data_IF_966926220879
#
_entry.id   IF_966926220879
#
_cell.length_a   1.000
_cell.length_b   1.000
_cell.length_c   1.000
_cell.angle_alpha   90.00
_cell.angle_beta   90.00
_cell.angle_gamma   90.00
#
_symmetry.space_group_name_H-M   'P 1'
#
loop_
_entity.id
_entity.type
_entity.pdbx_description
1 polymer ?
#
# COMPACT_ATOMS: atom_id res chain seq x y z
N UNK A 1 13.73 23.37 26.34
CA UNK A 1 13.02 24.68 25.87
C UNK A 1 12.01 23.51 25.21
N UNK A 2 10.77 23.03 25.46
CA UNK A 2 9.94 21.98 24.46
C UNK A 2 9.13 22.61 23.84
N UNK A 3 9.86 23.20 22.50
CA UNK A 3 8.99 23.50 21.41
C UNK A 3 7.36 22.54 21.85
N UNK A 4 6.37 23.52 21.56
CA UNK A 4 5.46 22.66 21.64
C UNK A 4 4.70 22.57 19.97
N UNK A 5 4.83 21.09 19.61
CA UNK A 5 4.05 21.03 18.00
C UNK A 5 3.27 21.76 17.43
N UNK A 6 3.10 22.50 16.48
CA UNK A 6 2.37 23.35 16.51
C UNK A 6 1.18 22.39 15.27
N UNK A 7 0.63 21.32 15.67
CA UNK A 7 -0.38 20.52 14.97
C UNK A 7 -1.09 21.08 13.75
N UNK A 8 -1.50 22.27 13.79
CA UNK A 8 -2.44 23.38 13.33
C UNK A 8 -1.34 23.12 11.77
N UNK A 9 -0.07 23.47 11.56
CA UNK A 9 0.32 23.69 10.52
C UNK A 9 0.61 22.38 9.77
N UNK A 10 0.88 21.36 10.57
CA UNK A 10 1.33 19.77 9.78
C UNK A 10 -0.52 19.40 9.44
N UNK A 11 -1.52 19.53 10.37
CA UNK A 11 -2.94 19.38 9.36
C UNK A 11 -3.16 19.89 8.43
N UNK A 12 -2.58 21.10 8.21
CA UNK A 12 -3.05 22.06 6.85
C UNK A 12 -2.44 21.53 5.94
N UNK A 13 -0.86 21.05 5.64
CA UNK A 13 0.22 20.39 4.99
C UNK A 13 -0.81 19.00 4.61
N UNK A 14 -1.09 18.04 5.69
CA UNK A 14 -1.54 16.95 5.32
C UNK A 14 -3.08 17.40 4.10
N UNK A 15 -3.79 18.12 4.45
CA UNK A 15 -4.86 18.73 4.01
C UNK A 15 -4.88 19.01 2.54
N UNK A 16 -3.86 20.08 2.45
CA UNK A 16 -3.24 20.73 1.07
C UNK A 16 -2.91 18.91 -0.13
N UNK A 17 -2.04 18.15 0.95
CA UNK A 17 -1.39 17.22 0.29
C UNK A 17 -2.99 16.64 -0.30
N UNK A 18 -3.51 16.11 0.51
CA UNK A 18 -4.75 14.71 0.01
C UNK A 18 -5.52 15.86 -1.06
N UNK A 19 -5.98 17.39 -1.17
CA UNK A 19 -6.58 18.17 -1.93
C UNK A 19 -6.17 18.13 -3.09
N UNK A 20 -4.81 18.06 -3.18
CA UNK A 20 -4.24 18.23 -4.55
C UNK A 20 -4.42 16.90 -5.18
N UNK A 21 -4.21 15.65 -4.32
CA UNK A 21 -4.11 14.49 -4.61
C UNK A 21 -5.75 14.10 -5.48
N UNK A 22 -7.00 14.46 -4.73
CA UNK A 22 -7.99 14.61 -5.26
C UNK A 22 -8.36 15.73 -6.42
N UNK A 23 -7.92 16.78 -7.02
CA UNK A 23 -8.24 17.52 -7.89
C UNK A 23 -7.46 17.16 -8.63
N UNK A 24 -5.90 16.38 -8.96
CA UNK A 24 -4.84 16.01 -9.89
C UNK A 24 -4.99 14.57 -10.76
N UNK A 25 -5.66 13.73 -9.51
CA UNK A 25 -5.40 12.30 -10.39
C UNK A 25 -6.82 12.29 -10.82
N UNK A 26 -6.07 12.30 -12.33
CA UNK A 26 -7.25 12.15 -13.69
C UNK A 26 -7.20 11.04 -13.68
N UNK A 27 -8.08 10.08 -14.81
CA UNK A 27 -7.47 9.13 -15.48
C UNK A 27 -6.68 9.14 -16.88
N UNK A 28 -6.99 10.44 -17.63
CA UNK A 28 -5.67 10.66 -18.28
C UNK A 28 -4.33 10.59 -17.47
N UNK A 29 -4.07 11.60 -16.23
CA UNK A 29 -3.01 11.50 -15.46
C UNK A 29 -1.80 10.21 -15.30
N UNK A 30 -3.19 9.47 -14.88
CA UNK A 30 -2.87 7.84 -14.48
C UNK A 30 -2.16 7.14 -15.45
N UNK A 31 -3.37 6.91 -16.81
CA UNK A 31 -2.54 6.46 -18.16
C UNK A 31 -1.57 6.76 -18.39
N UNK A 32 -1.03 8.18 -18.43
CA UNK A 32 0.34 9.34 -18.70
C UNK A 32 1.37 8.42 -17.53
N UNK A 33 1.07 8.27 -16.35
CA UNK A 33 2.12 7.83 -15.13
C UNK A 33 2.19 6.30 -15.92
N UNK A 34 1.20 4.98 -16.01
CA UNK A 34 1.42 4.05 -16.32
C UNK A 34 2.20 3.84 -17.87
N UNK A 35 2.12 4.68 -18.93
CA UNK A 35 2.93 4.90 -19.75
C UNK A 35 4.33 4.93 -20.03
N UNK A 36 4.81 6.50 -18.94
CA UNK A 36 6.03 7.01 -18.76
C UNK A 36 6.77 5.80 -17.90
N UNK A 37 6.15 4.72 -16.85
CA UNK A 37 6.57 3.78 -16.10
C UNK A 37 6.74 2.19 -16.33
N UNK A 38 6.03 2.31 -17.78
CA UNK A 38 6.26 0.92 -18.74
C UNK A 38 7.54 0.64 -19.43
N UNK A 39 8.31 1.76 -19.56
CA UNK A 39 9.72 2.08 -19.98
C UNK A 39 10.74 2.29 -18.81
N UNK A 40 10.58 1.75 -17.42
CA UNK A 40 11.17 2.66 -16.91
C UNK A 40 12.61 3.13 -17.16
N UNK A 41 12.79 4.12 -16.99
CA UNK A 41 14.16 5.21 -17.19
C UNK A 41 15.59 3.99 -16.46
N UNK A 42 15.94 3.62 -17.20
CA UNK A 42 16.74 2.56 -16.62
C UNK A 42 18.15 2.56 -15.54
N UNK A 43 17.60 2.93 -14.59
CA UNK A 43 18.25 3.31 -13.57
C UNK A 43 18.47 1.95 -12.06
N UNK A 44 19.58 1.75 -12.83
CA UNK A 44 20.01 0.58 -11.55
C UNK A 44 20.26 0.69 -10.72
N UNK A 45 19.73 0.36 -9.71
CA UNK A 45 20.05 0.44 -8.20
C UNK A 45 19.79 -0.65 -7.12
N UNK A 46 21.06 -0.77 -6.20
CA UNK A 46 20.75 -1.61 -5.25
C UNK A 46 19.34 -1.63 -4.51
N UNK A 47 18.91 -2.70 -4.03
CA UNK A 47 17.75 -2.41 -3.23
C UNK A 47 18.24 -1.87 -2.10
N UNK A 48 19.33 -2.34 -1.29
CA UNK A 48 19.74 -1.60 0.02
C UNK A 48 19.85 -0.41 -0.20
N UNK A 49 20.57 0.53 -1.23
CA UNK A 49 20.86 1.59 -1.47
C UNK A 49 19.50 2.30 -1.44
N UNK A 50 18.21 1.74 -1.79
CA UNK A 50 17.61 2.60 -2.09
C UNK A 50 15.97 2.29 -0.83
N UNK A 51 16.83 1.00 0.10
CA UNK A 51 16.10 1.37 1.42
C UNK A 51 16.51 2.36 2.28
N UNK A 52 17.86 2.73 1.97
CA UNK A 52 18.48 3.70 3.23
C UNK A 52 18.30 5.39 2.18
N UNK A 53 17.85 5.45 1.01
CA UNK A 53 17.20 6.52 0.77
C UNK A 53 15.90 7.25 1.21
N UNK A 54 15.20 5.69 1.95
CA UNK A 54 13.70 6.38 2.54
C UNK A 54 14.17 7.68 3.92
N UNK A 55 15.21 7.79 4.18
CA UNK A 55 15.35 8.39 5.35
C UNK A 55 15.42 10.01 4.78
N UNK A 56 15.88 10.36 3.47
CA UNK A 56 15.85 11.31 2.71
C UNK A 56 14.26 11.74 2.49
N UNK A 57 13.52 11.35 2.49
CA UNK A 57 12.32 11.23 2.09
C UNK A 57 11.61 12.02 3.03
N UNK A 58 10.29 13.15 2.95
CA UNK A 58 9.53 13.45 3.77
C UNK A 58 7.99 13.04 3.27
N UNK A 59 6.97 12.24 3.99
CA UNK A 59 6.19 11.53 3.46
C UNK A 59 5.17 13.10 4.16
N UNK A 60 4.41 14.13 2.85
CA UNK A 60 3.63 15.27 3.53
C UNK A 60 2.18 14.91 4.08
N UNK A 61 1.72 13.55 3.49
CA UNK A 61 0.44 13.18 4.01
C UNK A 61 0.22 11.71 5.25
N UNK A 62 1.46 12.47 5.39
CA UNK A 62 1.80 11.61 7.27
C UNK A 62 1.84 12.24 8.09
N UNK A 63 0.98 12.41 9.50
CA UNK A 63 1.19 12.94 10.53
C UNK A 63 1.90 12.92 11.52
N UNK A 64 2.58 11.75 11.22
CA UNK A 64 3.60 10.75 12.05
C UNK A 64 4.92 11.35 11.58
N UNK A 65 5.74 12.35 11.70
CA UNK A 65 7.12 12.86 10.89
C UNK A 65 8.28 12.55 11.89
N UNK A 66 8.06 12.03 12.86
CA UNK A 66 8.70 11.61 13.82
C UNK A 66 9.75 10.15 13.95
N UNK A 67 9.19 10.00 13.03
CA UNK A 67 9.86 8.74 13.14
C UNK A 67 10.74 8.63 11.44
N UNK A 68 12.05 7.86 11.30
CA UNK A 68 12.25 8.16 9.72
C UNK A 68 11.49 7.03 9.33
N UNK A 69 11.68 7.02 7.80
CA UNK A 69 10.95 6.73 7.04
C UNK A 69 11.49 5.01 6.85
N UNK A 70 12.90 4.81 7.47
CA UNK A 70 13.81 3.49 6.87
C UNK A 70 12.97 2.72 8.53
N UNK A 71 13.74 3.71 9.52
CA UNK A 71 12.77 2.95 10.99
C UNK A 71 11.70 2.55 11.00
N UNK A 72 10.89 3.28 10.30
CA UNK A 72 8.94 2.90 10.35
C UNK A 72 9.18 1.59 9.36
N UNK A 73 9.70 1.01 8.47
CA UNK A 73 9.56 0.07 7.37
C UNK A 73 10.42 -0.94 8.57
N UNK A 74 11.34 -1.21 9.31
CA UNK A 74 12.34 -1.92 10.05
C UNK A 74 10.80 -2.32 11.15
N UNK A 75 9.96 -1.64 11.48
CA UNK A 75 9.19 -1.64 12.34
C UNK A 75 8.17 -2.31 12.23
N UNK A 76 7.48 -1.96 11.07
CA UNK A 76 6.57 -2.93 10.37
C UNK A 76 7.44 -4.20 9.96
N UNK A 77 7.96 -4.41 9.60
CA UNK A 77 8.55 -5.73 8.91
C UNK A 77 8.38 -6.66 10.57
N UNK A 78 9.36 -6.00 11.55
CA UNK A 78 9.31 -6.59 12.58
C UNK A 78 7.60 -7.04 13.44
N UNK A 79 7.06 -6.14 13.67
CA UNK A 79 5.63 -6.43 13.71
C UNK A 79 5.11 -7.24 12.73
N UNK A 80 5.45 -7.39 11.76
CA UNK A 80 4.45 -8.60 10.32
C UNK A 80 5.17 -9.89 11.43
N UNK A 81 6.70 -10.09 11.71
CA UNK A 81 7.01 -11.35 11.79
C UNK A 81 6.74 -11.73 13.35
N UNK A 82 6.70 -10.79 14.62
CA UNK A 82 6.17 -10.63 15.65
C UNK A 82 4.65 -11.20 15.55
N UNK A 83 3.65 -10.57 15.42
CA UNK A 83 2.60 -11.29 15.08
C UNK A 83 2.29 -12.34 13.96
N UNK A 84 2.60 -12.85 12.95
CA UNK A 84 2.00 -13.44 12.07
C UNK A 84 2.83 -14.82 12.12
N UNK A 85 4.18 -14.51 12.57
CA UNK A 85 4.98 -15.87 12.34
C UNK A 85 5.79 -16.45 13.48
N UNK A 86 5.66 -17.77 13.23
CA UNK A 86 6.52 -18.68 14.11
C UNK A 86 7.68 -18.89 14.04
N UNK A 87 9.08 -19.24 14.76
CA UNK A 87 10.01 -18.71 14.39
C UNK A 87 10.89 -19.88 13.36
N UNK A 88 10.12 -20.88 13.08
CA UNK A 88 9.86 -21.32 11.76
C UNK A 88 9.85 -21.07 10.29
N UNK A 89 9.44 -19.95 10.85
CA UNK A 89 8.51 -19.06 9.42
C UNK A 89 7.41 -19.92 8.80
N UNK A 90 6.54 -20.58 9.87
CA UNK A 90 5.35 -20.86 9.33
C UNK A 90 4.28 -19.57 9.67
N UNK A 91 3.36 -19.94 9.13
CA UNK A 91 2.33 -18.80 9.52
C UNK A 91 1.13 -19.44 10.77
N UNK A 92 1.37 -18.10 11.74
CA UNK A 92 0.89 -18.59 13.00
C UNK A 92 -1.06 -18.77 12.82
N UNK A 93 -1.82 -19.90 13.20
CA UNK A 93 -2.98 -19.72 13.12
C UNK A 93 -3.65 -18.61 13.59
N UNK A 94 -3.87 -17.68 13.10
CA UNK A 94 -4.85 -16.28 13.58
C UNK A 94 -5.83 -16.78 12.84
N UNK A 95 -7.11 -16.24 13.15
CA UNK A 95 -8.61 -16.75 12.66
C UNK A 95 -8.40 -15.57 11.71
N UNK A 96 -9.12 -15.42 10.33
CA UNK A 96 -9.16 -14.52 9.80
C UNK A 96 -10.12 -13.37 10.02
N UNK A 97 -11.41 -13.64 10.94
CA UNK A 97 -11.91 -12.65 11.64
C UNK A 97 -11.07 -11.96 12.63
N UNK A 98 -10.32 -12.24 13.16
CA UNK A 98 -9.62 -11.48 14.72
C UNK A 98 -8.85 -10.17 13.34
N UNK A 99 -8.40 -10.66 12.22
CA UNK A 99 -8.13 -9.24 11.38
C UNK A 99 -8.92 -8.41 10.93
N UNK A 100 -10.35 -8.39 11.24
CA UNK A 100 -11.10 -7.10 11.11
C UNK A 100 -11.44 -6.22 12.21
N UNK A 101 -11.82 -5.53 12.16
CA UNK A 101 -12.54 -4.47 13.48
C UNK A 101 -13.97 -5.44 13.17
N UNK A 102 -14.75 -5.26 14.36
CA UNK A 102 -15.52 -6.63 14.79
C UNK A 102 -17.05 -5.39 13.81
N UNK A 103 -17.28 -3.94 13.03
CA UNK A 103 -17.72 -3.80 12.57
C UNK A 103 -17.54 -4.32 10.72
N UNK A 104 -16.50 -3.89 10.55
CA UNK A 104 -16.31 -4.77 8.99
C UNK A 104 -16.57 -5.99 9.06
N UNK A 105 -16.24 -6.69 9.96
CA UNK A 105 -16.58 -8.30 10.12
C UNK A 105 -18.24 -8.03 10.19
N UNK A 106 -18.87 -7.22 10.31
CA UNK A 106 -20.28 -7.75 10.54
C UNK A 106 -21.03 -7.42 9.29
N UNK A 107 -20.25 -6.31 8.58
CA UNK A 107 -21.07 -5.76 7.72
C UNK A 107 -20.57 -6.92 6.29
N UNK A 108 -19.67 -7.89 6.36
CA UNK A 108 -18.82 -8.67 5.34
C UNK A 108 -20.62 -9.40 4.78
N UNK A 109 -20.74 -10.05 3.48
CA UNK A 109 -21.40 -10.42 2.88
C UNK A 109 -21.04 -12.57 3.55
N UNK A 110 -22.76 -12.37 3.60
CA UNK A 110 -22.78 -14.00 4.29
C UNK A 110 -21.44 -15.13 3.37
N UNK A 111 -21.09 -15.06 2.00
CA UNK A 111 -20.43 -15.67 1.44
C UNK A 111 -19.10 -15.89 1.69
N UNK A 112 -18.27 -13.85 1.87
CA UNK A 112 -17.15 -13.92 1.85
C UNK A 112 -17.13 -14.57 3.73
N UNK A 113 -17.72 -13.79 4.92
CA UNK A 113 -17.59 -14.68 5.98
C UNK A 113 -17.16 -16.59 5.64
N UNK A 114 -18.18 -17.28 5.03
CA UNK A 114 -18.19 -18.50 4.79
C UNK A 114 -17.02 -18.75 4.08
N UNK A 115 -16.27 -18.20 3.29
CA UNK A 115 -15.38 -18.40 2.61
C UNK A 115 -13.57 -18.05 3.38
N UNK A 116 -13.50 -17.08 4.26
CA UNK A 116 -13.24 -17.12 5.67
C UNK A 116 -12.98 -17.62 7.05
N UNK A 117 -14.17 -18.95 6.77
CA UNK A 117 -14.15 -19.64 7.50
C UNK A 117 -13.01 -20.42 7.78
N UNK A 118 -12.11 -20.63 6.90
CA UNK A 118 -10.82 -21.27 6.12
C UNK A 118 -9.65 -20.60 7.48
N UNK A 119 -8.94 -21.05 7.38
CA UNK A 119 -7.34 -20.15 7.96
C UNK A 119 -6.37 -19.68 6.72
N UNK A 120 -5.88 -18.78 7.13
CA UNK A 120 -5.07 -18.37 5.84
C UNK A 120 -4.72 -19.38 4.93
N UNK A 121 -3.40 -20.30 5.46
CA UNK A 121 -2.85 -21.43 4.83
C UNK A 121 -3.54 -22.24 4.11
N UNK A 122 -5.03 -22.33 4.27
CA UNK A 122 -5.99 -22.70 3.40
C UNK A 122 -6.13 -22.58 2.13
N UNK A 123 -6.33 -20.50 2.19
CA UNK A 123 -6.37 -19.66 1.03
C UNK A 123 -5.22 -19.91 0.36
N UNK A 124 -4.15 -20.24 1.03
CA UNK A 124 -2.61 -20.04 0.44
C UNK A 124 -1.96 -21.28 0.24
N UNK A 125 -2.24 -22.21 -0.04
CA UNK A 125 -2.16 -24.21 0.15
C UNK A 125 -0.56 -24.00 -0.65
N UNK A 126 -0.12 -23.09 -1.63
CA UNK A 126 1.13 -23.63 -2.52
C UNK A 126 1.93 -22.84 -1.60
N UNK A 127 1.74 -21.72 -0.36
CA UNK A 127 3.00 -21.17 0.15
C UNK A 127 3.30 -21.98 1.85
N UNK A 128 4.47 -22.54 1.29
CA UNK A 128 4.72 -23.10 2.30
C UNK A 128 5.85 -22.43 3.73
N UNK A 129 6.71 -21.38 2.84
CA UNK A 129 7.62 -20.58 3.11
C UNK A 129 7.09 -19.07 3.81
N UNK A 130 6.36 -18.52 4.68
CA UNK A 130 6.31 -17.24 4.88
C UNK A 130 7.02 -15.97 5.19
N UNK A 131 8.35 -16.82 5.04
CA UNK A 131 9.78 -15.03 5.78
C UNK A 131 9.59 -14.31 4.16
N UNK A 132 8.65 -14.45 3.36
CA UNK A 132 9.07 -13.18 2.78
C UNK A 132 7.96 -12.15 3.26
N UNK A 133 6.98 -11.95 4.20
CA UNK A 133 6.12 -11.33 4.53
C UNK A 133 6.34 -10.47 5.63
N UNK A 134 7.73 -10.36 6.06
CA UNK A 134 8.20 -9.01 6.90
C UNK A 134 9.59 -8.78 6.13
N UNK A 135 9.40 -9.21 5.03
CA UNK A 135 10.11 -8.49 3.89
C UNK A 135 9.44 -7.65 2.92
N UNK A 136 7.86 -7.50 3.47
CA UNK A 136 7.34 -6.98 2.53
C UNK A 136 7.10 -5.83 3.60
N UNK A 137 7.26 -6.00 4.25
CA UNK A 137 6.82 -4.61 5.55
C UNK A 137 8.19 -3.88 5.56
N UNK A 138 9.11 -4.31 5.25
CA UNK A 138 10.39 -3.38 4.94
C UNK A 138 10.51 -2.97 3.44
N UNK A 139 9.71 -3.16 2.44
CA UNK A 139 10.03 -2.51 0.92
C UNK A 139 8.98 -2.05 0.54
N UNK A 140 7.62 -1.95 0.89
CA UNK A 140 6.09 -1.65 0.89
C UNK A 140 6.51 -0.17 0.53
N UNK A 141 7.12 0.73 1.16
CA UNK A 141 7.25 2.31 0.77
C UNK A 141 8.30 2.73 -0.04
N UNK A 142 8.79 1.65 -0.83
CA UNK A 142 10.22 1.93 -1.82
C UNK A 142 9.74 2.82 -2.72
N UNK A 143 8.60 2.79 -3.26
CA UNK A 143 7.98 3.90 -4.08
C UNK A 143 8.21 5.40 -3.99
N UNK A 144 8.15 5.57 -2.86
CA UNK A 144 8.47 6.27 -2.23
C UNK A 144 9.69 7.39 -3.18
N UNK A 145 10.28 7.12 -3.41
CA UNK A 145 11.62 7.46 -4.33
C UNK A 145 11.56 8.19 -5.06
N UNK A 146 10.66 8.02 -5.77
CA UNK A 146 10.00 8.49 -7.21
C UNK A 146 9.57 10.53 -6.86
N UNK A 147 9.89 10.83 -5.47
CA UNK A 147 10.06 12.15 -4.60
C UNK A 147 11.35 12.67 -4.97
N UNK A 148 12.40 11.49 -5.23
CA UNK A 148 13.61 12.40 -5.33
C UNK A 148 14.12 12.69 -6.60
N UNK A 149 15.10 13.60 -6.70
CA UNK A 149 15.67 14.28 -7.89
C UNK A 149 16.01 12.70 -9.04
N UNK A 150 16.37 12.08 -8.90
CA UNK A 150 17.18 10.91 -9.75
C UNK A 150 16.11 9.97 -10.31
N UNK A 151 15.15 9.90 -9.41
CA UNK A 151 13.97 8.90 -9.73
C UNK A 151 12.44 9.95 -10.52
N UNK A 152 12.53 10.83 -10.74
CA UNK A 152 11.98 11.55 -11.28
C UNK A 152 11.29 12.91 -10.84
N UNK A 153 11.58 13.46 -9.73
CA UNK A 153 11.23 14.69 -8.70
C UNK A 153 9.54 14.91 -9.08
N UNK A 154 8.89 13.59 -8.73
CA UNK A 154 7.10 13.95 -8.63
C UNK A 154 6.78 14.68 -7.80
N UNK A 155 6.10 15.22 -7.53
CA UNK A 155 5.31 16.28 -6.59
C UNK A 155 4.70 15.53 -5.60
N UNK A 156 4.85 15.43 -4.59
CA UNK A 156 4.08 14.56 -3.34
C UNK A 156 2.74 13.98 -3.28
N UNK A 157 1.68 14.64 -3.95
CA UNK A 157 0.09 14.33 -4.04
C UNK A 157 0.12 13.29 -5.10
N UNK A 158 1.57 12.90 -6.05
CA UNK A 158 1.29 12.12 -6.96
C UNK A 158 2.48 10.95 -6.64
N UNK A 159 2.72 10.66 -5.48
CA UNK A 159 3.43 10.01 -4.59
C UNK A 159 3.14 9.14 -3.77
N UNK A 160 2.49 10.02 -2.57
CA UNK A 160 1.97 9.49 -0.92
C UNK A 160 0.35 9.66 -1.10
N UNK A 161 -0.04 9.20 0.20
CA UNK A 161 -1.33 9.39 0.40
C UNK A 161 -2.04 7.89 0.25
N UNK A 162 -3.65 8.04 0.56
CA UNK A 162 -4.26 6.95 0.16
C UNK A 162 -4.63 6.12 -1.54
N UNK A 163 -4.63 5.31 -1.81
CA UNK A 163 -4.94 4.95 -3.32
C UNK A 163 -6.13 5.10 -2.95
N UNK A 164 -6.90 5.39 -4.15
CA UNK A 164 -8.04 4.65 -4.94
C UNK A 164 -8.52 4.82 -6.41
N UNK A 165 -9.57 4.25 -7.27
CA UNK A 165 -9.66 3.95 -8.34
C UNK A 165 -10.38 5.51 -8.86
N UNK A 166 -9.70 6.00 -10.40
CA UNK A 166 -9.90 6.46 -11.43
C UNK A 166 -10.96 6.08 -12.15
N UNK A 167 -11.99 7.35 -12.95
CA UNK A 167 -12.75 5.92 -14.16
C UNK A 167 -14.03 5.99 -13.10
N UNK A 168 -14.02 6.01 -12.33
CA UNK A 168 -15.44 5.84 -11.45
C UNK A 168 -15.98 6.81 -10.16
N UNK A 169 -17.00 6.40 -9.56
CA UNK A 169 -17.58 7.79 -8.26
C UNK A 169 -16.51 7.36 -6.85
N UNK A 170 -16.01 8.58 -6.48
CA UNK A 170 -14.91 8.39 -5.66
C UNK A 170 -16.25 8.16 -4.46
N UNK A 171 -15.29 7.05 -3.38
CA UNK A 171 -16.19 6.70 -2.55
C UNK A 171 -16.26 7.53 -1.17
N UNK A 172 -17.37 7.52 -0.32
CA UNK A 172 -17.30 8.19 1.05
C UNK A 172 -16.67 7.78 1.88
N UNK A 173 -15.91 6.66 1.86
CA UNK A 173 -14.70 5.98 2.36
C UNK A 173 -13.63 6.41 2.17
N UNK A 174 -12.89 7.27 1.34
CA UNK A 174 -11.68 7.97 0.93
C UNK A 174 -11.82 9.23 2.78
N UNK A 175 -10.33 9.19 3.02
CA UNK A 175 -10.26 10.23 3.89
C UNK A 175 -10.35 11.79 2.92
N UNK A 176 -10.78 12.69 3.92
CA UNK A 176 -11.52 14.19 3.73
C UNK A 176 -12.39 14.09 2.38
N UNK A 177 -13.42 12.96 2.53
CA UNK A 177 -14.33 12.88 1.27
C UNK A 177 -15.78 14.34 1.56
N UNK A 178 -15.98 14.72 2.86
CA UNK A 178 -16.96 15.48 3.35
C UNK A 178 -16.19 17.05 2.91
N UNK A 179 -14.75 17.05 2.48
CA UNK A 179 -14.29 18.76 1.99
C UNK A 179 -14.46 18.93 0.63
N UNK A 180 -15.16 17.85 -0.49
CA UNK A 180 -15.51 17.71 -1.51
C UNK A 180 -14.67 18.15 -2.63
N UNK A 181 -12.95 17.77 -2.47
CA UNK A 181 -11.97 18.09 -3.00
C UNK A 181 -12.36 17.37 -4.56
N UNK A 182 -12.62 16.61 -4.35
CA UNK A 182 -13.00 15.11 -5.74
C UNK A 182 -13.66 15.90 -6.72
N UNK A 183 -14.70 16.92 -5.90
CA UNK A 183 -15.83 17.92 -7.26
C UNK A 183 -15.07 18.72 -8.14
N UNK A 184 -13.73 18.74 -7.23
CA UNK A 184 -12.81 19.83 -8.35
C UNK A 184 -11.89 19.21 -9.65
N UNK A 185 -11.50 18.18 -9.77
CA UNK A 185 -11.28 16.96 -10.04
C UNK A 185 -11.85 17.16 -11.66
N UNK A 186 -11.32 17.57 -12.44
CA UNK A 186 -11.71 17.41 -14.24
C UNK A 186 -12.40 16.18 -14.62
N UNK A 187 -12.17 15.23 -13.74
CA UNK A 187 -13.01 13.71 -14.43
C UNK A 187 -14.53 13.89 -13.75
N UNK A 188 -14.74 14.72 -12.44
CA UNK A 188 -15.71 14.62 -12.10
C UNK A 188 -16.87 15.25 -12.63
N UNK A 189 -16.86 15.88 -13.72
CA UNK A 189 -17.59 16.56 -14.90
C UNK A 189 -17.80 15.53 -15.93
N UNK A 190 -17.44 14.21 -15.82
CA UNK A 190 -17.47 13.38 -17.37
C UNK A 190 -18.46 12.35 -16.48
N UNK A 191 -19.66 12.54 -17.32
CA UNK A 191 -20.54 11.64 -16.91
C UNK A 191 -20.67 10.44 -17.31
N UNK A 192 -19.75 9.78 -17.90
CA UNK A 192 -19.31 8.48 -17.60
C UNK A 192 -18.34 8.39 -16.50
N UNK A 193 -17.69 8.82 -16.41
CA UNK A 193 -17.21 8.37 -14.80
C UNK A 193 -18.39 8.16 -13.39
N UNK A 194 -19.17 9.00 -13.81
CA UNK A 194 -20.33 8.97 -12.68
C UNK A 194 -21.14 8.50 -12.81
N UNK A 195 -21.31 7.28 -13.53
CA UNK A 195 -22.12 6.32 -13.76
C UNK A 195 -21.96 5.04 -12.48
N UNK A 196 -22.76 4.13 -11.96
CA UNK A 196 -22.80 3.63 -11.02
C UNK A 196 -21.73 2.55 -10.77
N UNK A 197 -21.06 2.18 -12.20
CA UNK A 197 -19.57 1.51 -11.77
C UNK A 197 -18.52 2.45 -13.05
N UNK A 198 -18.87 3.74 -13.31
CA UNK A 198 -18.22 4.47 -13.90
C UNK A 198 -18.01 3.61 -15.33
N UNK A 199 -16.38 3.53 -15.95
CA UNK A 199 -15.90 2.88 -17.22
C UNK A 199 -15.82 1.50 -16.64
N UNK A 200 -16.50 0.96 -15.37
CA UNK A 200 -16.02 -0.77 -14.93
C UNK A 200 -17.10 -1.19 -14.95
N UNK A 201 -17.25 -2.30 -14.61
CA UNK A 201 -18.53 -3.49 -14.35
C UNK A 201 -18.34 -3.87 -12.60
N UNK A 202 -19.12 -4.56 -12.33
CA UNK A 202 -19.32 -5.30 -11.20
C UNK A 202 -18.25 -6.12 -11.29
N UNK A 203 -17.66 -6.54 -9.91
CA UNK A 203 -16.58 -7.65 -10.05
C UNK A 203 -15.35 -7.92 -10.92
N UNK A 204 -15.41 -6.40 -11.79
CA UNK A 204 -13.97 -6.23 -12.37
C UNK A 204 -12.44 -6.91 -11.73
N UNK A 205 -12.50 -6.91 -10.58
CA UNK A 205 -11.25 -6.65 -10.14
C UNK A 205 -10.27 -5.86 -10.11
N UNK A 206 -9.83 -5.18 -8.75
CA UNK A 206 -9.05 -3.72 -9.29
C UNK A 206 -7.12 -4.36 -9.95
N UNK A 207 -7.17 -5.63 -9.94
CA UNK A 207 -5.98 -5.56 -11.02
C UNK A 207 -6.42 -4.92 -12.86
N UNK A 208 -7.42 -4.88 -13.22
CA UNK A 208 -8.47 -4.47 -14.32
C UNK A 208 -9.11 -2.81 -14.00
N UNK A 209 -8.73 -2.60 -13.10
CA UNK A 209 -8.94 -0.64 -12.64
C UNK A 209 -7.68 0.14 -12.48
N UNK A 210 -7.84 1.12 -13.26
CA UNK A 210 -6.42 2.01 -12.77
C UNK A 210 -7.68 2.56 -11.48
N UNK A 211 -5.48 2.42 -10.68
CA UNK A 211 -5.90 3.06 -9.40
C UNK A 211 -4.93 4.35 -9.74
N UNK A 212 -5.17 5.59 -8.35
CA UNK A 212 -5.16 6.99 -8.31
C UNK A 212 -3.16 6.74 -8.21
N UNK A 213 -2.62 6.71 -9.30
CA UNK A 213 -0.76 6.98 -9.18
C UNK A 213 -0.28 7.13 -7.70
N UNK A 214 0.21 6.34 -7.30
CA UNK A 214 1.29 6.36 -6.27
C UNK A 214 2.60 5.22 -5.94
N UNK A 215 2.75 5.58 -5.02
CA UNK A 215 4.15 4.93 -4.40
C UNK A 215 3.85 3.52 -4.66
N UNK A 216 3.11 2.76 -4.34
CA UNK A 216 2.36 1.34 -4.32
C UNK A 216 2.41 1.08 -5.69
N UNK A 217 1.87 1.37 -6.65
CA UNK A 217 1.74 1.52 -7.99
C UNK A 217 2.89 1.22 -8.53
N UNK A 218 3.86 1.79 -8.04
CA UNK A 218 5.40 2.24 -9.03
C UNK A 218 5.93 0.79 -8.30
N UNK A 219 5.91 0.66 -6.92
CA UNK A 219 7.02 -0.23 -6.44
C UNK A 219 6.35 -1.59 -6.83
N UNK A 220 5.06 -1.57 -6.98
CA UNK A 220 4.04 -3.04 -7.78
C UNK A 220 5.30 -3.65 -9.08
N UNK A 221 5.40 -2.55 -10.22
CA UNK A 221 5.96 -2.24 -11.26
C UNK A 221 7.14 -2.00 -11.29
N UNK A 222 8.07 -1.66 -10.40
CA UNK A 222 9.29 -2.32 -10.04
C UNK A 222 9.44 -3.45 -10.03
N UNK A 223 8.98 -4.73 -8.94
CA UNK A 223 8.68 -5.50 -8.75
C UNK A 223 8.82 -6.70 -10.29
N UNK A 224 7.72 -6.40 -10.98
CA UNK A 224 7.16 -6.90 -12.18
C UNK A 224 8.01 -6.82 -12.99
N UNK A 225 8.75 -5.48 -13.18
CA UNK A 225 9.90 -5.37 -14.12
C UNK A 225 10.72 -6.20 -14.19
N UNK A 226 11.34 -6.38 -12.84
CA UNK A 226 12.40 -7.45 -12.13
C UNK A 226 12.14 -8.85 -11.86
N UNK A 227 11.12 -9.09 -12.68
CA UNK A 227 10.78 -10.76 -11.88
C UNK A 227 11.92 -12.01 -12.50
N UNK A 228 12.18 -11.64 -13.32
CA UNK A 228 13.57 -12.84 -13.26
C UNK A 228 14.52 -12.65 -12.23
N UNK A 229 14.79 -11.29 -11.55
CA UNK A 229 15.86 -10.99 -10.45
C UNK A 229 15.45 -11.77 -8.93
N UNK A 230 13.77 -11.83 -8.71
CA UNK A 230 13.57 -12.02 -7.55
C UNK A 230 12.34 -13.61 -7.69
N UNK A 231 12.47 -13.97 -6.23
CA UNK A 231 11.15 -15.00 -6.03
C UNK A 231 10.06 -14.99 -5.45
N UNK A 232 9.80 -13.59 -5.39
CA UNK A 232 8.55 -12.96 -4.84
C UNK A 232 6.96 -13.46 -5.08
N UNK A 233 6.35 -14.23 -3.92
CA UNK A 233 5.46 -14.57 -4.79
C UNK A 233 4.30 -13.47 -5.13
N UNK A 234 2.85 -13.88 -6.10
CA UNK A 234 2.40 -12.33 -6.72
C UNK A 234 1.41 -12.11 -5.49
N UNK A 235 1.15 -12.92 -4.79
CA UNK A 235 1.07 -12.07 -3.09
C UNK A 235 1.62 -11.07 -2.38
N UNK A 236 2.45 -11.21 -2.89
CA UNK A 236 3.40 -10.13 -2.13
C UNK A 236 3.31 -8.63 -3.33
N UNK A 237 3.56 -8.97 -4.16
CA UNK A 237 3.17 -7.78 -5.08
C UNK A 237 1.84 -7.30 -5.07
N UNK A 238 0.81 -7.68 -4.98
CA UNK A 238 -0.52 -7.64 -4.66
C UNK A 238 -0.56 -6.75 -3.50
N UNK A 239 0.01 -7.24 -1.99
CA UNK A 239 0.07 -6.81 -0.95
C UNK A 239 0.82 -5.23 -1.40
N UNK A 240 2.11 -5.29 -2.04
CA UNK A 240 2.14 -3.89 -2.12
C UNK A 240 1.75 -2.98 -2.71
N UNK A 241 1.23 -3.44 -3.63
CA UNK A 241 0.37 -2.52 -4.61
C UNK A 241 -1.13 -1.74 -3.93
N UNK A 242 -1.42 -2.46 -3.15
CA UNK A 242 -2.73 -2.14 -2.36
C UNK A 242 -2.94 -1.58 -0.99
N UNK A 243 -1.56 -1.71 -0.32
CA UNK A 243 -1.53 -1.26 1.11
C UNK A 243 -2.09 -0.03 1.51
N UNK A 244 -2.03 1.20 0.58
CA UNK A 244 -2.46 2.31 0.56
C UNK A 244 -3.57 2.70 0.10
N UNK A 245 -4.56 1.59 -0.36
CA UNK A 245 -5.95 1.47 -0.66
C UNK A 245 -7.11 0.97 0.55
N UNK A 246 -7.11 1.63 1.59
CA UNK A 246 -7.92 1.83 2.62
C UNK A 246 -9.29 2.13 2.41
N UNK A 247 -9.93 2.20 1.59
CA UNK A 247 -11.62 2.83 1.23
C UNK A 247 -11.61 1.28 1.22
N UNK A 248 -10.65 0.30 0.59
CA UNK A 248 -10.73 -1.06 0.37
C UNK A 248 -10.58 -2.03 1.42
N UNK A 249 -9.88 -1.96 2.28
CA UNK A 249 -9.25 -2.86 2.87
C UNK A 249 -9.77 -2.25 4.47
N UNK A 250 -9.73 -1.28 4.77
CA UNK A 250 -10.25 -0.57 5.96
C UNK A 250 -11.22 1.07 5.88
N UNK A 251 -12.23 0.43 5.33
CA UNK A 251 -12.97 1.48 5.10
C UNK A 251 -14.02 1.91 6.59
N UNK A 252 -13.63 3.19 6.76
CA UNK A 252 -14.03 4.12 8.00
C UNK A 252 -15.46 3.69 8.37
N UNK A 253 -16.14 3.52 7.77
CA UNK A 253 -17.58 3.73 8.59
C UNK A 253 -18.28 1.78 7.99
N UNK A 254 -17.39 1.07 7.64
CA UNK A 254 -17.69 -0.43 6.93
C UNK A 254 -19.01 -0.74 6.55
N UNK A 255 -19.14 1.00 5.34
CA UNK A 255 -20.81 0.86 4.58
C UNK A 255 -19.95 -0.28 3.49
N UNK A 256 -20.82 -0.47 2.55
CA UNK A 256 -20.99 -1.49 1.62
C UNK A 256 -20.42 -1.24 0.32
N UNK A 257 -19.91 0.61 0.21
CA UNK A 257 -19.64 1.30 -0.61
C UNK A 257 -17.94 1.52 -0.54
N UNK A 258 -17.07 0.97 0.02
CA UNK A 258 -15.58 1.36 -0.30
C UNK A 258 -15.64 0.30 -1.32
N UNK A 259 -15.83 0.19 -2.53
CA UNK A 259 -15.23 -0.19 -3.59
C UNK A 259 -15.66 -1.49 -3.70
N UNK A 260 -16.20 -2.24 -2.83
CA UNK A 260 -16.37 -3.91 -3.03
C UNK A 260 -17.01 -4.13 -3.80
N UNK A 261 -17.98 -3.65 -3.87
CA UNK A 261 -19.01 -4.12 -5.82
C UNK A 261 -17.61 -4.49 -6.62
N UNK A 262 -16.58 -3.68 -6.99
CA UNK A 262 -15.60 -4.13 -7.74
C UNK A 262 -14.59 -4.89 -7.68
N UNK A 263 -14.46 -5.46 -6.39
CA UNK A 263 -13.54 -6.46 -5.88
C UNK A 263 -14.05 -7.95 -6.27
N UNK A 264 -13.13 -8.95 -6.91
CA UNK A 264 -13.29 -9.93 -7.53
C UNK A 264 -13.23 -10.75 -6.96
N UNK A 265 -13.04 -12.20 -6.49
CA UNK A 265 -13.02 -13.41 -5.72
C UNK A 265 -11.18 -13.64 -5.54
N UNK A 266 -10.73 -12.91 -6.30
CA UNK A 266 -9.03 -13.14 -5.95
C UNK A 266 -8.67 -11.87 -5.16
N UNK A 267 -9.31 -10.99 -5.56
CA UNK A 267 -9.12 -9.39 -4.05
C UNK A 267 -9.80 -9.69 -2.74
N UNK A 268 -11.09 -10.72 -2.66
CA UNK A 268 -11.42 -10.99 -1.88
C UNK A 268 -10.18 -12.27 -0.61
N UNK A 269 -9.70 -13.28 -1.57
CA UNK A 269 -8.74 -13.74 -1.24
C UNK A 269 -7.57 -13.40 -0.61
N UNK A 270 -7.13 -12.16 -1.39
CA UNK A 270 -5.89 -11.05 -0.59
C UNK A 270 -6.04 -10.31 0.43
N UNK A 271 -7.80 -9.89 0.18
CA UNK A 271 -7.78 -9.14 1.55
C UNK A 271 -7.16 -9.86 2.97
N UNK A 272 -6.98 -10.57 3.77
CA UNK A 272 -6.31 -10.94 4.38
C UNK A 272 -4.96 -10.70 4.76
N UNK A 273 -4.06 -10.69 3.78
CA UNK A 273 -2.58 -10.66 3.34
C UNK A 273 -2.75 -9.13 3.60
N UNK A 274 -3.67 -8.17 2.86
CA UNK A 274 -3.87 -6.71 3.12
C UNK A 274 -3.79 -6.37 4.38
N UNK A 275 -4.77 -6.88 5.25
CA UNK A 275 -5.20 -6.51 6.65
C UNK A 275 -4.03 -7.24 7.59
N UNK A 276 -3.18 -8.05 7.29
CA UNK A 276 -1.97 -8.24 7.97
C UNK A 276 -0.95 -7.21 8.20
N UNK A 277 -0.95 -6.50 6.64
CA UNK A 277 0.06 -5.52 6.35
C UNK A 277 -0.36 -4.32 7.36
N UNK A 278 -1.63 -3.91 6.74
CA UNK A 278 -1.63 -2.83 7.20
C UNK A 278 -2.09 -3.06 9.30
N UNK A 279 -2.38 -3.88 9.87
CA UNK A 279 -2.38 -3.89 11.21
C UNK A 279 -1.08 -4.02 11.49
N UNK A 280 -0.11 -4.24 11.12
CA UNK A 280 1.64 -3.83 10.97
C UNK A 280 2.30 -2.91 10.88
N UNK A 281 1.74 -2.02 9.85
CA UNK A 281 2.26 -0.61 9.61
C UNK A 281 2.12 0.34 10.02
N UNK A 282 0.30 0.44 10.51
CA UNK A 282 -0.35 1.38 11.28
C UNK A 282 0.17 1.14 12.88
N UNK A 283 0.58 0.24 13.10
CA UNK A 283 0.44 -0.17 14.94
C UNK A 283 1.80 -0.53 15.55
N UNK A 284 2.45 0.14 14.71
CA UNK A 284 4.06 0.04 14.60
C UNK A 284 4.84 1.13 15.51
N UNK A 285 4.36 2.51 14.38
CA UNK A 285 5.17 3.30 14.97
C UNK A 285 5.08 3.96 16.35
N UNK A 286 5.98 3.84 16.79
CA UNK A 286 6.17 4.04 18.51
C UNK A 286 7.56 4.29 18.65
N UNK A 287 7.65 4.74 19.68
CA UNK A 287 9.71 5.51 19.55
C UNK A 287 10.36 5.01 20.65
N UNK A 288 10.23 3.33 20.56
CA UNK A 288 10.68 2.07 20.76
C UNK A 288 12.04 2.38 19.91
N UNK A 289 13.47 2.70 20.18
CA UNK A 289 14.31 2.43 19.62
C UNK A 289 14.77 1.23 18.89
N UNK A 290 15.03 0.52 17.64
CA UNK A 290 15.39 -0.55 17.34
C UNK A 290 17.05 -0.24 17.14
N UNK A 291 17.58 -1.46 17.00
CA UNK A 291 18.96 -1.29 16.45
C UNK A 291 18.89 -1.53 15.07
N UNK A 292 19.14 -0.09 13.86
CA UNK A 292 19.32 -0.85 12.94
C UNK A 292 20.01 -1.60 12.22
N UNK A 293 21.24 -1.39 12.46
CA UNK A 293 22.67 -2.00 12.09
C UNK A 293 22.40 -3.85 12.32
N UNK A 294 21.98 -3.90 13.55
CA UNK A 294 21.26 -5.25 13.86
C UNK A 294 20.07 -5.75 12.84
N UNK A 295 19.17 -5.04 12.58
CA UNK A 295 17.71 -5.25 11.91
C UNK A 295 18.60 -5.46 10.41
N UNK A 296 19.31 -4.43 9.32
CA UNK A 296 19.96 -5.05 8.55
C UNK A 296 20.39 -5.93 8.37
N UNK A 297 21.67 -6.55 9.11
CA UNK A 297 22.27 -7.55 8.99
C UNK A 297 21.08 -8.69 9.01
N UNK A 298 20.50 -8.64 9.48
CA UNK A 298 19.22 -10.03 9.70
C UNK A 298 18.23 -9.63 8.37
N UNK A 299 18.02 -8.69 7.88
CA UNK A 299 17.15 -9.01 6.67
C UNK A 299 18.18 -8.91 5.44
N UNK A 300 19.02 -8.76 5.30
CA UNK A 300 20.65 -9.45 4.35
C UNK A 300 20.28 -10.16 3.52
N UNK A 301 19.90 -11.52 5.12
CA UNK A 301 19.86 -13.14 4.78
C UNK A 301 18.71 -12.93 4.07
N UNK A 302 17.87 -11.99 4.42
CA UNK A 302 16.42 -12.94 4.03
C UNK A 302 15.93 -12.18 2.30
N UNK A 303 16.37 -10.61 1.99
CA UNK A 303 16.76 -9.60 0.88
C UNK A 303 17.63 -10.90 -0.49
N UNK A 304 18.66 -11.75 0.39
CA UNK A 304 19.46 -12.44 -0.66
C UNK A 304 18.60 -13.70 -0.81
N UNK A 305 17.56 -13.98 0.02
CA UNK A 305 17.07 -15.25 -0.33
C UNK A 305 15.80 -15.21 -1.49
N UNK A 306 15.63 -13.64 -1.58
CA UNK A 306 14.61 -13.89 -2.37
C UNK A 306 14.88 -12.68 -3.50
N UNK A 307 15.59 -11.85 -3.42
CA UNK A 307 16.38 -11.48 -4.47
C UNK A 307 18.03 -12.12 -5.13
N UNK A 308 17.52 -12.45 -6.48
CA UNK A 308 19.00 -13.33 -7.24
C UNK A 308 20.01 -12.21 -7.65
N UNK A 309 19.21 -10.77 -8.15
CA UNK A 309 20.53 -9.73 -7.97
C UNK A 309 19.56 -8.90 -7.63
N UNK A 310 20.61 -8.22 -6.80
CA UNK A 310 19.85 -6.90 -5.53
C UNK A 310 19.75 -5.63 -6.11
N UNK A 311 20.74 -5.42 -7.40
CA UNK A 311 20.37 -4.72 -8.61
C UNK A 311 19.15 -4.59 -9.66
N UNK A 312 18.02 -3.71 -9.20
CA UNK A 312 16.79 -3.85 -9.68
C UNK A 312 16.77 -2.27 -10.50
N UNK A 313 16.15 -2.75 -11.76
CA UNK A 313 15.63 -1.28 -12.95
C UNK A 313 14.40 -0.91 -11.99
N UNK A 314 15.08 0.38 -11.57
CA UNK A 314 14.01 1.40 -10.76
C UNK A 314 13.55 2.58 -12.36
#
# INVERSE_FOLDING_TARGET
MNTVRNYSDELKQIMETYKNIYENQTVEWVKQQHEKYSDFPNITANIWDIINKLDDIIDESDPDTDVSQIHHAFQTAESLKKRFLNDDNTLKKVPIKMLFKIREWNNLEPSIKYFYSKSIDKLFPTITDWSWLPLIGLIHDLGKVMTLKEFGELPQWSVVGDTFPVGCPVSSEVVYFDKDYHKNNPDYQNSEYQREFGIYYEKIGFNDMFMSWGHDEYMAKVLEKNIDKHSLPNEAIYMIRYHSFYPWHTPKNGKKRGYHEYANIYDWKMLPLLKMLQLSDLYSKNSDMLNNDELKNKYQKTIEKYFFDKNLIW
#
